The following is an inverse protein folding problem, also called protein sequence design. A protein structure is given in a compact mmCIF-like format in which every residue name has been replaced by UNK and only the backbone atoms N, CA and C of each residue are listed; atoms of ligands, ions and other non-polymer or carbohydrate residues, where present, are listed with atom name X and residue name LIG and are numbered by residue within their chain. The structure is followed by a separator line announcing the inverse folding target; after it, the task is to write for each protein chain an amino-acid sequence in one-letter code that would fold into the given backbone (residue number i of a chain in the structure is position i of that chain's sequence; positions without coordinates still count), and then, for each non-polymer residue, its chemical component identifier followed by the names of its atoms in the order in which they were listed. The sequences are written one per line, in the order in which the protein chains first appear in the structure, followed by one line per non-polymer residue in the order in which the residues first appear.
data_IF_112214245771
#
_entry.id   IF_112214245771
#
_cell.length_a   1.000
_cell.length_b   1.000
_cell.length_c   1.000
_cell.angle_alpha   90.00
_cell.angle_beta   90.00
_cell.angle_gamma   90.00
#
_symmetry.space_group_name_H-M   'P 1'
#
loop_
_entity.id
_entity.type
_entity.pdbx_description
1 polymer ?
#
# COMPACT_ATOMS: atom_id res chain seq x y z
N UNK A 1 -20.40 -0.39 -5.94
CA UNK A 1 -20.80 -0.78 -6.87
C UNK A 1 -20.78 -2.07 -7.70
N UNK A 2 -21.55 -2.66 -7.94
CA UNK A 2 -21.45 -3.56 -8.46
C UNK A 2 -22.75 -3.96 -9.65
N UNK A 3 -21.57 -4.55 -11.21
CA UNK A 3 -22.73 -4.57 -12.55
C UNK A 3 -22.60 -5.87 -13.11
N UNK A 4 -23.55 -6.12 -13.62
CA UNK A 4 -23.42 -7.87 -13.72
C UNK A 4 -24.38 -7.59 -15.49
N UNK A 5 -23.95 -8.35 -15.93
CA UNK A 5 -24.54 -8.51 -17.47
C UNK A 5 -25.57 -9.79 -17.32
N UNK A 6 -26.76 -8.59 -18.44
CA UNK A 6 -28.32 -9.02 -17.92
C UNK A 6 -27.99 -10.96 -18.15
N UNK A 7 -27.51 -11.08 -18.99
CA UNK A 7 -27.56 -12.88 -19.50
C UNK A 7 -26.83 -13.72 -19.29
N UNK A 8 -25.80 -13.18 -17.58
CA UNK A 8 -24.55 -14.38 -17.31
C UNK A 8 -25.60 -14.89 -16.48
N UNK A 9 -25.28 -16.23 -16.80
CA UNK A 9 -25.31 -17.68 -16.21
C UNK A 9 -24.38 -17.40 -14.52
N UNK A 10 -24.73 -18.23 -13.46
CA UNK A 10 -23.66 -18.19 -12.43
C UNK A 10 -22.94 -19.14 -12.59
N UNK A 11 -21.80 -18.40 -12.14
CA UNK A 11 -20.05 -19.43 -12.21
C UNK A 11 -19.68 -19.03 -11.33
N UNK A 12 -19.34 -19.99 -10.35
CA UNK A 12 -18.11 -20.17 -9.52
C UNK A 12 -16.82 -19.68 -9.60
N UNK A 13 -15.56 -18.95 -9.02
CA UNK A 13 -14.46 -18.66 -9.71
C UNK A 13 -14.72 -16.99 -10.32
N UNK A 14 -13.36 -16.43 -10.86
CA UNK A 14 -13.15 -15.11 -11.15
C UNK A 14 -14.52 -15.19 -12.51
N UNK A 15 -14.60 -14.54 -12.82
CA UNK A 15 -15.51 -14.03 -14.15
C UNK A 15 -15.48 -12.42 -14.31
N UNK A 16 -15.43 -12.48 -15.55
CA UNK A 16 -15.55 -10.81 -16.32
C UNK A 16 -17.26 -10.52 -16.61
N UNK A 17 -18.33 -11.21 -16.43
CA UNK A 17 -19.48 -10.66 -16.32
C UNK A 17 -20.05 -9.88 -15.03
N UNK A 18 -19.15 -9.81 -14.11
CA UNK A 18 -19.52 -9.05 -12.55
C UNK A 18 -18.37 -8.56 -12.08
N UNK A 19 -18.61 -7.21 -12.93
CA UNK A 19 -17.65 -6.04 -12.39
C UNK A 19 -18.00 -5.31 -11.41
N UNK A 20 -16.44 -4.82 -10.54
CA UNK A 20 -16.96 -4.29 -9.69
C UNK A 20 -16.41 -2.83 -9.45
N UNK A 21 -17.14 -1.76 -8.99
CA UNK A 21 -16.46 -0.19 -9.47
C UNK A 21 -16.06 0.36 -7.85
N UNK A 22 -15.21 0.23 -7.31
CA UNK A 22 -15.35 1.25 -5.74
C UNK A 22 -14.53 1.91 -6.08
N UNK A 23 -14.98 3.00 -5.06
CA UNK A 23 -13.99 4.72 -5.06
C UNK A 23 -12.62 4.54 -4.51
N UNK A 24 -11.71 4.74 -4.90
CA UNK A 24 -10.53 5.24 -3.97
C UNK A 24 -9.93 6.54 -3.88
N UNK A 25 -9.75 7.29 -2.63
CA UNK A 25 -9.06 8.34 -2.91
C UNK A 25 -7.50 8.21 -2.78
N UNK A 26 -6.73 9.28 -3.90
CA UNK A 26 -5.28 8.94 -3.86
C UNK A 26 -4.96 10.59 -2.98
N UNK A 27 -4.16 10.29 -1.91
CA UNK A 27 -3.44 11.03 -0.87
C UNK A 27 -1.79 10.94 -1.50
N UNK A 28 -1.10 12.23 -0.89
CA UNK A 28 0.11 11.78 -0.81
C UNK A 28 0.54 12.22 0.54
N UNK A 29 1.78 11.42 1.26
CA UNK A 29 2.35 10.99 1.96
C UNK A 29 3.63 11.39 2.10
N UNK A 30 4.31 11.89 3.18
CA UNK A 30 5.74 11.64 3.67
C UNK A 30 6.12 10.32 3.71
N UNK A 31 7.37 10.15 3.15
CA UNK A 31 7.92 8.68 3.77
C UNK A 31 8.85 8.67 5.18
N UNK A 32 8.69 8.22 5.58
CA UNK A 32 9.12 8.18 6.91
C UNK A 32 10.22 6.66 7.22
N UNK A 33 10.08 5.45 6.20
CA UNK A 33 10.97 4.74 5.82
C UNK A 33 10.62 3.19 5.34
N UNK A 34 11.12 2.33 5.56
CA UNK A 34 10.84 1.07 4.57
C UNK A 34 11.22 -0.30 5.38
N UNK A 35 10.02 -0.96 5.80
CA UNK A 35 10.50 -2.47 6.16
C UNK A 35 10.23 -3.66 5.31
N UNK A 36 11.19 -3.92 4.97
CA UNK A 36 11.43 -5.33 4.70
C UNK A 36 11.61 -6.84 5.38
N UNK A 37 10.43 -7.60 4.74
CA UNK A 37 10.70 -8.68 6.19
C UNK A 37 11.05 -9.85 4.81
N UNK A 38 11.84 -10.87 4.75
CA UNK A 38 12.41 -11.58 3.86
C UNK A 38 11.11 -12.48 3.54
N UNK A 39 10.75 -12.96 2.27
CA UNK A 39 9.63 -13.53 1.72
C UNK A 39 7.83 -12.80 1.60
N UNK A 40 8.14 -11.73 2.39
CA UNK A 40 6.71 -10.48 2.13
C UNK A 40 7.11 -9.14 1.28
N UNK A 41 5.84 -8.38 0.62
CA UNK A 41 6.65 -7.35 0.07
C UNK A 41 6.61 -5.82 1.21
N UNK A 42 7.81 -5.68 0.74
CA UNK A 42 8.49 -4.10 1.65
C UNK A 42 7.35 -3.19 1.62
N UNK A 43 6.93 -2.53 2.78
CA UNK A 43 5.94 -1.81 3.51
C UNK A 43 6.72 -0.82 3.69
N UNK A 44 5.95 0.72 2.97
CA UNK A 44 6.62 1.83 3.03
C UNK A 44 5.73 2.91 4.56
N UNK A 45 6.21 3.02 5.63
CA UNK A 45 5.80 3.73 6.44
C UNK A 45 5.63 4.98 6.22
N UNK A 46 4.25 5.62 6.25
CA UNK A 46 3.86 6.69 5.91
C UNK A 46 3.46 7.67 6.91
N UNK A 47 3.83 8.88 7.08
CA UNK A 47 3.50 10.56 7.46
C UNK A 47 2.56 11.08 7.21
N UNK A 48 1.32 12.08 7.17
CA UNK A 48 1.03 13.18 6.80
C UNK A 48 1.87 14.24 7.13
N UNK A 49 1.68 14.82 5.63
CA UNK A 49 3.20 16.12 5.55
C UNK A 49 2.33 17.33 6.11
N UNK A 50 1.26 17.41 6.59
CA UNK A 50 1.03 18.42 7.42
C UNK A 50 1.29 18.18 8.84
N UNK A 51 1.18 17.53 9.24
CA UNK A 51 1.01 17.09 10.67
C UNK A 51 2.06 16.18 11.33
N UNK A 52 3.00 15.51 10.08
CA UNK A 52 4.07 14.76 10.33
C UNK A 52 3.86 13.49 11.31
N UNK A 53 2.19 13.01 11.29
CA UNK A 53 1.91 12.25 12.02
C UNK A 53 2.13 10.89 11.48
N UNK A 54 2.10 10.09 11.86
CA UNK A 54 2.17 8.37 11.11
C UNK A 54 0.41 7.78 11.17
N UNK A 55 0.33 7.55 9.52
CA UNK A 55 -0.70 7.62 9.55
C UNK A 55 -1.08 6.02 8.73
N UNK A 56 -0.04 5.15 8.66
CA UNK A 56 -0.12 3.58 8.42
C UNK A 56 1.19 3.45 7.40
N UNK A 57 0.47 1.87 7.46
CA UNK A 57 1.65 1.23 6.17
C UNK A 57 1.27 1.10 4.99
N UNK A 58 2.01 0.77 3.89
CA UNK A 58 1.52 0.33 2.38
C UNK A 58 2.41 -0.26 1.81
N UNK A 59 2.09 -1.47 1.23
CA UNK A 59 3.00 -2.04 0.70
C UNK A 59 3.24 -1.51 -1.02
N UNK A 60 4.28 -1.57 -1.27
CA UNK A 60 5.24 -1.06 -2.16
C UNK A 60 5.06 -2.44 -3.42
N UNK A 61 4.69 -2.13 -4.21
CA UNK A 61 4.27 -2.67 -5.38
C UNK A 61 5.27 -2.52 -6.45
N UNK A 62 6.27 -3.78 -6.71
CA UNK A 62 7.78 -3.74 -7.48
C UNK A 62 7.03 -3.60 -8.73
N UNK A 63 6.02 -3.82 -9.50
CA UNK A 63 5.46 -3.95 -11.23
C UNK A 63 5.97 -2.49 -12.29
N UNK A 64 6.70 -1.64 -10.96
CA UNK A 64 6.86 -0.68 -11.55
C UNK A 64 8.36 0.52 -11.51
N UNK A 65 8.57 -0.16 -10.34
CA UNK A 65 9.94 0.13 -9.80
C UNK A 65 11.22 -0.74 -10.05
N UNK A 66 11.98 -0.96 -10.75
CA UNK A 66 13.21 -1.56 -10.85
C UNK A 66 13.67 -1.51 -9.35
N UNK A 67 13.41 -3.08 -8.46
CA UNK A 67 14.01 -3.23 -7.15
C UNK A 67 15.11 -2.58 -6.85
N UNK A 68 16.48 -2.36 -7.71
CA UNK A 68 17.45 -1.58 -7.09
C UNK A 68 17.34 -0.52 -6.39
N UNK A 69 16.64 0.37 -6.56
CA UNK A 69 16.20 1.88 -5.85
C UNK A 69 15.68 1.78 -4.74
N UNK A 70 15.33 0.87 -3.97
CA UNK A 70 14.63 1.22 -3.05
C UNK A 70 15.31 1.25 -1.48
N UNK A 71 16.54 0.66 -1.97
CA UNK A 71 17.55 0.50 -0.59
C UNK A 71 18.29 1.18 -0.50
N UNK A 72 18.39 2.86 -0.53
CA UNK A 72 19.56 4.07 -0.11
C UNK A 72 18.88 4.74 0.34
N UNK A 73 17.60 4.91 1.16
CA UNK A 73 17.21 6.42 1.88
C UNK A 73 16.83 5.97 3.15
N UNK A 74 16.63 4.98 3.71
CA UNK A 74 16.53 5.07 5.27
C UNK A 74 17.74 5.98 5.87
N UNK A 75 17.02 6.83 6.43
CA UNK A 75 18.01 7.54 7.10
C UNK A 75 17.26 7.40 9.09
N UNK A 76 17.87 6.17 9.82
CA UNK A 76 17.68 6.04 11.00
C UNK A 76 16.34 6.90 11.81
N UNK A 77 15.78 6.34 12.43
CA UNK A 77 14.58 7.09 13.27
C UNK A 77 15.35 7.11 14.79
N UNK A 78 15.04 8.05 15.09
CA UNK A 78 15.59 8.77 16.42
C UNK A 78 15.43 7.94 17.60
N UNK A 79 15.60 7.03 18.44
CA UNK A 79 15.99 6.26 19.42
C UNK A 79 14.30 6.46 20.58
N UNK A 80 13.61 5.39 20.61
CA UNK A 80 12.62 5.85 21.12
C UNK A 80 12.51 5.77 22.91
N UNK A 81 12.71 6.83 23.19
CA UNK A 81 12.97 6.86 24.79
C UNK A 81 11.76 6.06 25.45
N UNK A 82 12.45 4.95 26.34
CA UNK A 82 11.69 4.22 27.21
C UNK A 82 11.16 4.96 28.62
N UNK A 83 9.59 4.56 28.25
CA UNK A 83 8.41 5.09 29.42
C UNK A 83 9.42 4.83 30.70
N UNK A 84 8.82 5.76 31.34
CA UNK A 84 9.49 5.34 33.08
C UNK A 84 8.07 4.87 33.75
#
# INVERSE_FOLDING_TARGET
MVSKRRNSKYRSGPSTNWLKAKCCSVDECELLGVEHEAGKPASALMADRATGRYVGSAFINPARLSASGCGSGSRSMPDRRPKA
#
